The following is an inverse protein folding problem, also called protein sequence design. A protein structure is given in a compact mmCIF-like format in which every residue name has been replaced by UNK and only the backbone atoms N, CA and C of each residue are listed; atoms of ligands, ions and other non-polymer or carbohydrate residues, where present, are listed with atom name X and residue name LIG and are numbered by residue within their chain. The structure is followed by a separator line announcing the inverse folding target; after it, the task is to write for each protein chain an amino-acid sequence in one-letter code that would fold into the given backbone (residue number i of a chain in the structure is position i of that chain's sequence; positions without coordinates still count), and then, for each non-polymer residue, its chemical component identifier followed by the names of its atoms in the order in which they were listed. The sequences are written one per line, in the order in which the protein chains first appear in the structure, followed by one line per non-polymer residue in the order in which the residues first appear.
data_IF_784980270646
#
_entry.id   IF_784980270646
#
_cell.length_a   1.000
_cell.length_b   1.000
_cell.length_c   1.000
_cell.angle_alpha   90.00
_cell.angle_beta   90.00
_cell.angle_gamma   90.00
#
_symmetry.space_group_name_H-M   'P 1'
#
loop_
_entity.id
_entity.type
_entity.pdbx_description
1 polymer ?
#
# COMPACT_ATOMS: atom_id res chain seq x y z
N UNK A 1 60.00 -40.17 -1.91
CA UNK A 1 59.12 -40.02 -2.60
C UNK A 1 57.55 -40.35 -2.09
N UNK A 2 56.37 -39.20 -2.24
CA UNK A 2 55.38 -39.05 -2.01
C UNK A 2 54.69 -39.94 -1.20
N UNK A 3 54.17 -39.22 -0.01
CA UNK A 3 53.77 -37.57 -0.24
C UNK A 3 52.12 -38.16 -0.27
N UNK A 4 51.39 -37.65 0.46
CA UNK A 4 49.88 -37.64 0.51
C UNK A 4 48.76 -38.20 0.62
N UNK A 5 47.75 -39.30 1.38
CA UNK A 5 46.67 -39.42 1.67
C UNK A 5 46.34 -39.31 3.23
N UNK A 6 44.59 -39.22 3.30
CA UNK A 6 44.36 -39.23 4.53
C UNK A 6 44.56 -37.05 5.18
N UNK A 7 43.46 -36.47 4.78
CA UNK A 7 43.51 -35.22 5.51
C UNK A 7 42.46 -34.29 4.38
N UNK A 8 41.19 -33.85 5.02
CA UNK A 8 40.45 -32.71 4.01
C UNK A 8 39.92 -33.26 3.09
N UNK A 9 38.66 -33.28 3.07
CA UNK A 9 37.53 -32.06 3.43
C UNK A 9 36.65 -32.15 4.35
N UNK A 10 36.36 -31.61 5.79
CA UNK A 10 35.54 -31.39 6.47
C UNK A 10 34.69 -30.38 6.20
N UNK A 11 33.70 -30.20 5.42
CA UNK A 11 32.73 -28.78 5.15
C UNK A 11 32.81 -28.22 6.64
N UNK A 12 32.68 -27.38 7.14
CA UNK A 12 32.26 -26.23 7.88
C UNK A 12 31.02 -26.52 7.26
N UNK A 13 29.69 -27.01 8.42
CA UNK A 13 28.47 -26.04 8.15
C UNK A 13 28.52 -25.08 8.98
N UNK A 14 28.68 -23.75 8.49
CA UNK A 14 28.74 -22.61 9.19
C UNK A 14 27.21 -22.57 9.27
N UNK A 15 26.94 -22.57 10.78
CA UNK A 15 25.65 -21.84 12.24
C UNK A 15 25.71 -20.59 11.37
N UNK A 16 24.53 -20.17 11.44
CA UNK A 16 24.45 -18.40 11.39
C UNK A 16 24.37 -18.25 13.16
N UNK A 17 25.88 -17.90 13.46
CA UNK A 17 26.40 -17.21 14.54
C UNK A 17 25.57 -15.85 14.78
N UNK A 18 24.55 -15.50 15.80
CA UNK A 18 23.96 -14.11 16.16
C UNK A 18 25.02 -13.23 16.46
N UNK A 19 25.62 -12.33 15.67
CA UNK A 19 26.75 -11.48 15.70
C UNK A 19 26.28 -10.20 16.04
N UNK A 20 26.10 -10.57 17.88
CA UNK A 20 25.40 -9.03 18.31
C UNK A 20 26.76 -7.77 17.88
N UNK A 21 27.05 -7.60 16.84
CA UNK A 21 27.92 -6.54 17.09
C UNK A 21 27.00 -4.95 16.67
N UNK A 22 27.74 -3.57 16.95
CA UNK A 22 26.65 -2.32 16.76
C UNK A 22 26.67 -2.42 15.04
N UNK A 23 26.22 -2.57 14.80
CA UNK A 23 25.83 -2.56 12.90
C UNK A 23 24.65 -3.89 12.68
N UNK A 24 24.42 -4.93 13.50
CA UNK A 24 23.47 -5.66 13.12
C UNK A 24 21.98 -5.16 12.67
N UNK A 25 21.55 -6.11 11.25
CA UNK A 25 20.25 -5.24 10.98
C UNK A 25 18.90 -5.60 11.38
N UNK A 26 18.76 -5.47 12.95
CA UNK A 26 17.50 -5.57 13.96
C UNK A 26 16.29 -5.78 12.79
N UNK A 27 15.50 -6.50 12.48
CA UNK A 27 14.53 -6.62 11.93
C UNK A 27 14.43 -6.50 10.37
N UNK A 28 15.27 -7.12 9.67
CA UNK A 28 15.34 -8.03 8.48
C UNK A 28 14.81 -9.25 8.31
N UNK A 29 13.79 -9.74 8.24
CA UNK A 29 13.27 -11.39 7.93
C UNK A 29 13.79 -11.53 6.64
N UNK A 30 14.55 -12.79 6.49
CA UNK A 30 15.32 -13.17 4.79
C UNK A 30 14.41 -14.40 4.89
N UNK A 31 14.07 -14.28 3.48
CA UNK A 31 13.49 -15.77 3.10
C UNK A 31 14.32 -16.64 2.22
N UNK A 32 14.52 -18.29 2.59
CA UNK A 32 15.32 -18.69 1.24
C UNK A 32 14.58 -19.22 0.38
N UNK A 33 15.02 -19.86 -0.44
CA UNK A 33 14.65 -20.23 -1.72
C UNK A 33 13.34 -21.91 -1.63
N UNK A 34 13.86 -22.34 -0.58
CA UNK A 34 12.56 -23.19 0.44
C UNK A 34 11.13 -22.29 0.71
N UNK A 35 11.67 -21.39 0.78
CA UNK A 35 10.48 -20.45 1.65
C UNK A 35 8.95 -20.72 0.70
N UNK A 36 7.96 -20.76 1.11
CA UNK A 36 6.35 -20.96 0.77
C UNK A 36 6.22 -19.13 0.48
N UNK A 37 5.51 -19.49 -0.52
CA UNK A 37 4.33 -17.77 -0.60
C UNK A 37 3.46 -17.75 1.04
N UNK A 38 3.01 -18.44 1.31
CA UNK A 38 2.42 -18.76 2.43
C UNK A 38 3.18 -18.24 3.77
N UNK A 39 4.37 -18.48 4.26
CA UNK A 39 5.62 -18.14 4.74
C UNK A 39 5.80 -16.33 4.64
N UNK A 40 6.01 -16.04 3.76
CA UNK A 40 5.91 -14.73 3.38
C UNK A 40 4.67 -13.84 3.31
N UNK A 41 3.65 -14.68 2.95
CA UNK A 41 2.04 -13.63 3.70
C UNK A 41 1.98 -13.66 4.96
N UNK A 42 2.64 -14.55 5.63
CA UNK A 42 2.07 -14.78 7.43
C UNK A 42 2.42 -12.75 8.29
N UNK A 43 3.83 -12.28 7.11
CA UNK A 43 4.17 -11.07 7.39
C UNK A 43 3.14 -10.09 7.03
N UNK A 44 2.35 -9.88 6.02
CA UNK A 44 1.48 -9.34 5.03
C UNK A 44 0.32 -9.27 6.19
N UNK A 45 -0.17 -10.40 6.76
CA UNK A 45 -1.39 -10.40 7.20
C UNK A 45 -1.88 -9.33 8.36
N UNK A 46 -1.41 -8.71 9.35
CA UNK A 46 -0.73 -7.82 10.10
C UNK A 46 -1.29 -6.29 9.79
N UNK A 47 -1.06 -6.18 8.41
CA UNK A 47 -1.50 -5.01 7.53
C UNK A 47 -2.58 -4.88 7.31
N UNK A 48 -3.35 -6.14 6.55
CA UNK A 48 -4.55 -6.18 6.37
C UNK A 48 -5.36 -5.88 7.31
N UNK A 49 -5.12 -6.15 8.61
CA UNK A 49 -5.86 -5.74 9.96
C UNK A 49 -5.75 -4.33 9.89
N UNK A 50 -4.16 -3.77 9.89
CA UNK A 50 -4.09 -2.69 9.88
C UNK A 50 -5.52 -1.69 8.73
N UNK A 51 -5.21 -2.26 8.16
CA UNK A 51 -5.49 -1.35 6.65
C UNK A 51 -7.52 -1.21 7.19
N UNK A 52 -7.96 -2.56 7.51
CA UNK A 52 -9.64 -2.76 8.18
C UNK A 52 -9.30 -1.53 9.32
N UNK A 53 -8.51 -1.24 10.25
CA UNK A 53 -8.73 -0.56 10.86
C UNK A 53 -8.94 0.83 10.92
N UNK A 54 -8.65 1.21 9.33
CA UNK A 54 -8.72 2.59 9.00
C UNK A 54 -7.34 3.29 8.62
N UNK A 55 -5.89 2.93 8.35
CA UNK A 55 -4.55 2.76 8.17
C UNK A 55 -4.67 2.68 6.63
N UNK A 56 -3.73 4.10 6.29
CA UNK A 56 -3.51 3.71 5.09
C UNK A 56 -2.29 2.84 5.15
N UNK A 57 -2.14 1.75 4.11
CA UNK A 57 -1.25 0.55 4.25
C UNK A 57 -0.25 0.60 2.49
N UNK A 58 0.93 0.32 2.28
CA UNK A 58 2.00 0.37 1.38
C UNK A 58 2.65 -0.77 1.01
N UNK A 59 2.44 -2.08 0.30
CA UNK A 59 3.31 -3.12 0.42
C UNK A 59 3.49 -3.37 -1.44
N UNK A 60 5.36 -3.58 -1.57
CA UNK A 60 5.61 -3.23 -2.69
C UNK A 60 6.65 -4.07 -2.54
N UNK A 61 6.82 -4.60 -3.81
CA UNK A 61 8.08 -5.55 -4.34
C UNK A 61 8.97 -4.88 -4.98
N UNK A 62 10.35 -4.73 -4.89
CA UNK A 62 11.53 -4.55 -5.26
C UNK A 62 12.27 -4.68 -5.55
N UNK A 63 13.54 -4.71 -6.47
CA UNK A 63 14.47 -5.50 -7.12
C UNK A 63 14.68 -5.54 -8.28
N UNK A 64 16.04 -6.38 -8.82
CA UNK A 64 16.08 -6.37 -10.23
C UNK A 64 15.41 -7.48 -10.77
N UNK A 65 15.39 -7.36 -12.14
CA UNK A 65 14.67 -7.77 -13.33
C UNK A 65 14.88 -9.61 -13.13
N UNK A 66 13.73 -10.44 -13.02
CA UNK A 66 13.87 -11.74 -12.94
C UNK A 66 14.31 -12.01 -11.45
N UNK A 67 14.25 -11.39 -10.83
CA UNK A 67 14.67 -11.55 -9.08
C UNK A 67 13.13 -12.27 -8.09
N UNK A 68 11.97 -12.26 -8.82
CA UNK A 68 11.23 -12.72 -8.90
C UNK A 68 9.87 -11.74 -7.84
N UNK A 69 9.93 -11.00 -8.17
CA UNK A 69 8.88 -9.16 -7.88
C UNK A 69 7.42 -9.80 -8.35
N UNK A 70 7.10 -9.89 -9.44
CA UNK A 70 5.87 -10.34 -9.82
C UNK A 70 5.44 -11.45 -9.32
N UNK A 71 6.06 -12.96 -9.14
CA UNK A 71 6.10 -14.40 -8.65
C UNK A 71 5.48 -14.04 -7.25
N UNK A 72 6.47 -13.05 -6.70
CA UNK A 72 5.87 -12.50 -4.86
C UNK A 72 4.40 -12.01 -5.05
N UNK A 73 4.30 -11.18 -5.98
CA UNK A 73 2.77 -9.98 -5.93
C UNK A 73 1.50 -10.74 -6.51
N UNK A 74 1.40 -11.87 -7.78
CA UNK A 74 1.13 -12.13 -8.22
C UNK A 74 0.83 -13.33 -8.65
N UNK A 75 1.56 -14.41 -7.94
CA UNK A 75 1.94 -15.66 -8.04
C UNK A 75 2.42 -16.05 -9.51
N UNK A 76 2.20 -17.37 -9.58
CA UNK A 76 3.12 -17.87 -11.03
C UNK A 76 1.82 -17.41 -12.30
N UNK A 77 2.19 -17.17 -13.64
CA UNK A 77 1.54 -17.09 -14.57
C UNK A 77 0.25 -18.00 -14.49
N UNK A 78 -0.61 -17.92 -15.01
CA UNK A 78 -1.77 -18.91 -14.93
C UNK A 78 -1.70 -19.48 -16.45
N UNK A 79 -0.68 -20.29 -16.94
CA UNK A 79 -0.47 -20.89 -17.96
C UNK A 79 -2.46 -21.90 -18.35
N UNK A 80 -2.88 -21.50 -18.30
CA UNK A 80 -4.77 -22.52 -18.58
C UNK A 80 -6.01 -22.02 -19.17
N UNK A 81 -6.28 -22.07 -19.68
CA UNK A 81 -7.40 -21.96 -20.22
C UNK A 81 -8.57 -21.02 -19.29
N UNK A 82 -9.42 -20.38 -19.72
CA UNK A 82 -10.61 -19.91 -18.64
C UNK A 82 -10.79 -20.76 -18.27
N UNK A 83 -11.23 -21.13 -16.74
CA UNK A 83 -11.60 -22.73 -15.96
C UNK A 83 -11.17 -23.57 -15.29
N UNK A 84 -9.87 -23.50 -15.76
CA UNK A 84 -9.00 -24.52 -14.58
C UNK A 84 -8.22 -23.23 -13.71
N UNK A 85 -7.89 -23.24 -12.51
CA UNK A 85 -6.71 -22.50 -11.82
C UNK A 85 -5.91 -23.58 -11.93
N UNK A 86 -4.86 -23.52 -12.79
CA UNK A 86 -3.67 -24.67 -12.66
C UNK A 86 -2.66 -24.16 -12.16
N UNK A 87 -3.14 -23.50 -10.30
CA UNK A 87 -1.71 -23.16 -9.69
C UNK A 87 -1.98 -24.34 -8.62
N UNK A 88 -1.40 -24.81 -7.60
CA UNK A 88 -1.45 -25.27 -6.58
C UNK A 88 -1.84 -23.81 -6.03
N UNK A 89 -3.00 -24.16 -4.64
CA UNK A 89 -3.48 -22.74 -3.85
C UNK A 89 -1.91 -22.12 -2.85
N UNK A 90 -0.92 -23.25 -2.83
CA UNK A 90 -0.04 -22.84 -2.43
C UNK A 90 1.16 -21.76 -2.83
N UNK A 91 0.89 -21.88 -4.14
CA UNK A 91 2.22 -20.93 -5.11
C UNK A 91 1.30 -19.40 -5.24
N UNK A 92 -0.27 -18.97 -4.89
CA UNK A 92 -0.76 -17.78 -5.03
C UNK A 92 0.02 -16.53 -4.12
N UNK A 93 0.34 -15.62 -5.23
CA UNK A 93 1.37 -14.33 -4.62
C UNK A 93 0.63 -13.55 -3.47
N UNK A 94 1.36 -12.82 -2.96
CA UNK A 94 0.71 -11.87 -2.10
C UNK A 94 -1.04 -11.06 -2.35
N UNK A 95 -1.04 -10.45 -3.50
CA UNK A 95 -2.59 -10.18 -3.58
C UNK A 95 -3.81 -11.01 -4.24
N UNK A 96 -3.68 -12.31 -4.21
CA UNK A 96 -4.80 -12.91 -4.36
C UNK A 96 -4.80 -13.51 -2.59
N UNK A 97 -4.01 -13.78 -2.07
CA UNK A 97 -3.59 -14.04 -0.47
C UNK A 97 -4.55 -13.46 0.19
N UNK A 98 -3.78 -11.52 -0.30
CA UNK A 98 -5.00 -10.18 0.45
C UNK A 98 -6.37 -10.62 0.20
N UNK A 99 -6.65 -10.93 -1.08
CA UNK A 99 -8.02 -10.44 -1.25
C UNK A 99 -9.12 -11.81 -0.37
N UNK A 100 -8.37 -13.09 -0.21
CA UNK A 100 -9.03 -13.88 0.34
C UNK A 100 -9.33 -13.08 1.73
N UNK A 101 -8.08 -12.83 2.35
CA UNK A 101 -7.99 -12.61 3.87
C UNK A 101 -9.00 -11.09 4.13
N UNK A 102 -8.71 -10.04 3.32
CA UNK A 102 -9.53 -9.21 3.31
C UNK A 102 -11.24 -10.17 3.57
N UNK A 103 -11.33 -10.27 2.65
CA UNK A 103 -12.84 -10.61 2.25
C UNK A 103 -13.14 -11.72 3.82
N UNK A 104 -12.34 -13.09 3.90
CA UNK A 104 -12.52 -13.67 5.23
C UNK A 104 -12.79 -12.76 6.83
N UNK A 105 -11.71 -11.79 7.08
CA UNK A 105 -11.61 -10.81 8.01
C UNK A 105 -12.94 -10.00 7.96
N UNK A 106 -14.04 -9.42 6.98
CA UNK A 106 -14.63 -8.73 6.54
C UNK A 106 -15.69 -9.17 7.15
N UNK A 107 -16.23 -10.69 6.84
CA UNK A 107 -17.09 -11.58 7.05
C UNK A 107 -17.15 -12.13 8.62
N UNK A 108 -15.76 -12.14 9.35
CA UNK A 108 -15.63 -12.80 10.84
C UNK A 108 -16.05 -11.37 11.59
N UNK A 109 -15.72 -10.07 11.41
CA UNK A 109 -15.59 -9.24 12.53
C UNK A 109 -16.65 -7.78 12.42
N UNK A 110 -16.94 -7.73 11.18
CA UNK A 110 -17.95 -6.50 10.99
C UNK A 110 -19.56 -6.91 10.67
N UNK A 111 -20.46 -6.21 11.56
CA UNK A 111 -21.83 -5.35 11.57
C UNK A 111 -22.28 -4.28 10.78
N UNK A 112 -20.65 -3.54 10.18
CA UNK A 112 -20.98 -2.50 9.48
C UNK A 112 -20.20 -3.02 8.07
N UNK A 113 -21.32 -3.34 7.29
CA UNK A 113 -20.66 -4.20 5.67
C UNK A 113 -19.31 -2.84 5.12
N UNK A 114 -18.40 -3.12 5.56
CA UNK A 114 -17.94 -2.20 4.88
C UNK A 114 -17.52 -1.99 2.98
N UNK A 115 -17.37 -1.07 2.06
CA UNK A 115 -17.45 -1.65 0.47
C UNK A 115 -15.77 -1.33 0.66
N UNK A 116 -15.59 -2.08 -0.61
CA UNK A 116 -14.28 -2.30 -1.34
C UNK A 116 -13.96 -2.02 -2.65
N UNK A 117 -13.98 -0.92 -2.88
CA UNK A 117 -13.29 -0.74 -4.35
C UNK A 117 -12.09 -1.02 -4.85
N UNK A 118 -11.78 -1.70 -5.84
CA UNK A 118 -10.43 -1.64 -6.36
C UNK A 118 -10.13 -0.83 -7.74
N UNK A 119 -9.49 -0.62 -8.19
CA UNK A 119 -8.83 0.55 -9.18
C UNK A 119 -7.63 -0.64 -9.30
N UNK A 120 -6.87 -0.61 -10.60
CA UNK A 120 -5.85 -1.25 -11.08
C UNK A 120 -5.22 -0.53 -12.42
N UNK A 121 -3.87 -0.04 -12.04
CA UNK A 121 -3.04 0.65 -13.18
C UNK A 121 -1.91 0.60 -13.51
N UNK A 122 -1.26 0.55 -14.69
CA UNK A 122 0.33 0.68 -15.00
C UNK A 122 0.69 2.17 -14.97
N UNK A 123 1.90 1.97 -14.63
CA UNK A 123 2.75 2.91 -14.39
C UNK A 123 4.03 2.80 -15.52
N UNK A 124 4.14 3.09 -16.46
CA UNK A 124 5.04 3.08 -17.75
C UNK A 124 5.14 4.05 -18.14
N UNK A 125 7.31 4.66 -18.84
CA UNK A 125 7.04 5.88 -19.30
C UNK A 125 6.80 6.87 -18.67
N UNK A 126 6.68 7.04 -17.03
CA UNK A 126 5.97 7.86 -16.59
C UNK A 126 4.47 8.35 -16.66
N UNK A 127 3.84 7.62 -17.24
CA UNK A 127 2.52 8.03 -17.94
C UNK A 127 1.84 6.65 -17.22
N UNK A 128 0.42 7.06 -16.63
CA UNK A 128 -0.46 6.46 -16.15
C UNK A 128 -1.43 5.79 -16.76
N UNK A 129 -1.94 4.92 -16.76
CA UNK A 129 -3.16 3.95 -17.70
C UNK A 129 -3.89 2.92 -16.79
N UNK A 130 -5.07 3.14 -16.94
CA UNK A 130 -6.01 2.29 -16.44
C UNK A 130 -6.34 1.62 -16.78
N UNK A 131 -6.56 0.71 -16.08
CA UNK A 131 -6.64 -0.65 -16.48
C UNK A 131 -7.93 -2.07 -16.24
N UNK A 132 -8.34 -0.90 -15.74
CA UNK A 132 -10.28 -1.39 -15.56
C UNK A 132 -11.39 -0.32 -16.73
N UNK A 133 -10.73 0.53 -17.36
CA UNK A 133 -11.14 0.77 -18.28
C UNK A 133 -11.75 0.20 -19.46
N UNK A 134 -13.39 0.64 -19.63
CA UNK A 134 -14.18 -0.22 -20.22
C UNK A 134 -14.10 0.23 -21.98
N UNK A 135 -13.79 -0.99 -23.03
CA UNK A 135 -13.40 -0.54 -23.68
C UNK A 135 -14.41 0.32 -24.85
N UNK A 136 -15.41 0.29 -24.40
CA UNK A 136 -16.66 1.01 -25.07
C UNK A 136 -16.68 2.68 -25.30
N UNK A 137 -15.61 3.02 -24.58
CA UNK A 137 -14.95 4.31 -24.37
C UNK A 137 -13.28 4.24 -25.25
N UNK A 138 -13.68 4.14 -26.63
CA UNK A 138 -12.13 4.02 -27.12
C UNK A 138 -11.56 5.55 -27.21
N UNK A 139 -12.23 6.58 -26.18
CA UNK A 139 -11.78 7.26 -26.32
C UNK A 139 -11.29 7.86 -24.58
N UNK A 140 -10.63 6.98 -23.77
CA UNK A 140 -10.89 6.43 -22.63
C UNK A 140 -9.27 5.85 -22.20
N UNK A 141 -9.12 4.30 -22.95
CA UNK A 141 -7.91 3.85 -23.09
C UNK A 141 -6.65 4.26 -23.80
N UNK A 142 -5.53 4.33 -22.74
CA UNK A 142 -4.40 5.31 -23.58
C UNK A 142 -4.83 6.97 -23.53
N UNK A 143 -5.69 7.47 -22.59
CA UNK A 143 -5.77 8.75 -22.01
C UNK A 143 -4.47 8.87 -20.49
N UNK A 144 -3.64 9.40 -21.58
CA UNK A 144 -2.51 10.00 -20.04
C UNK A 144 -3.41 10.77 -18.91
N UNK A 145 -3.32 10.02 -17.58
CA UNK A 145 -4.08 10.13 -16.40
C UNK A 145 -2.52 11.19 -15.53
N UNK A 146 -3.60 12.47 -15.08
CA UNK A 146 -2.22 12.87 -14.26
C UNK A 146 -2.57 12.22 -12.75
N UNK A 147 -1.49 12.77 -11.90
CA UNK A 147 -2.10 12.76 -10.35
C UNK A 147 -2.12 13.99 -9.84
N UNK A 148 -3.30 14.30 -8.97
CA UNK A 148 -3.73 15.25 -8.39
C UNK A 148 -3.13 15.21 -6.88
N UNK A 149 -2.96 16.20 -6.17
CA UNK A 149 -3.03 16.69 -5.31
C UNK A 149 -4.86 17.48 -4.67
N UNK A 150 -5.49 16.99 -4.07
CA UNK A 150 -6.59 17.68 -3.31
C UNK A 150 -6.48 18.79 -2.61
N UNK A 151 -7.23 19.34 -2.36
CA UNK A 151 -7.05 20.70 -1.58
C UNK A 151 -7.09 20.35 0.24
N UNK A 152 -7.29 18.71 0.44
CA UNK A 152 -7.11 17.85 1.91
C UNK A 152 -5.65 17.31 2.01
N UNK A 153 -4.62 17.78 0.62
CA UNK A 153 -3.22 17.00 0.98
C UNK A 153 -3.39 15.16 -0.03
N UNK A 154 -4.63 15.04 -0.19
CA UNK A 154 -4.27 13.52 -0.47
C UNK A 154 -4.32 13.37 -1.79
N UNK A 155 -3.40 12.21 -2.05
CA UNK A 155 -2.98 12.11 -4.01
C UNK A 155 -4.62 11.09 -4.73
N UNK A 156 -4.76 11.68 -5.19
CA UNK A 156 -5.74 11.13 -6.74
C UNK A 156 -5.78 11.13 -7.90
N UNK A 157 -5.83 10.02 -8.65
CA UNK A 157 -6.38 10.22 -10.16
C UNK A 157 -7.32 10.03 -10.89
N UNK A 158 -7.88 11.62 -11.21
CA UNK A 158 -8.86 11.84 -11.50
C UNK A 158 -9.51 10.93 -12.94
N UNK A 159 -11.07 10.63 -13.16
CA UNK A 159 -11.87 9.50 -13.58
C UNK A 159 -11.09 8.46 -13.78
N UNK A 160 -9.98 7.71 -12.72
CA UNK A 160 -9.86 6.39 -12.57
C UNK A 160 -10.79 5.77 -12.31
N UNK A 161 -11.00 4.78 -12.96
CA UNK A 161 -12.09 3.03 -12.64
C UNK A 161 -12.19 2.93 -11.43
N UNK A 162 -12.90 2.95 -10.42
CA UNK A 162 -12.46 2.04 -9.11
C UNK A 162 -14.42 1.26 -9.51
N UNK A 163 -14.12 -0.13 -9.53
CA UNK A 163 -14.89 -0.80 -9.34
C UNK A 163 -14.98 -1.48 -8.39
N UNK A 164 -16.90 -1.06 -7.69
CA UNK A 164 -16.91 -2.09 -5.90
C UNK A 164 -16.59 -3.30 -6.26
N UNK A 165 -16.19 -4.16 -5.33
CA UNK A 165 -16.14 -5.58 -5.15
C UNK A 165 -16.82 -6.39 -3.85
N UNK A 166 -17.73 -7.55 -4.24
CA UNK A 166 -18.45 -8.03 -3.47
C UNK A 166 -17.46 -9.48 -2.61
N UNK A 167 -16.48 -10.02 -3.61
CA UNK A 167 -15.82 -10.88 -2.93
C UNK A 167 -14.30 -11.39 -3.49
N UNK A 168 -13.74 -11.76 -3.00
CA UNK A 168 -12.32 -12.48 -3.57
C UNK A 168 -11.80 -12.50 -4.54
N UNK A 169 -12.63 -13.41 -5.16
CA UNK A 169 -13.05 -13.95 -6.70
C UNK A 169 -13.23 -12.72 -7.92
N UNK A 170 -14.33 -11.65 -7.16
CA UNK A 170 -14.30 -10.48 -8.10
C UNK A 170 -13.02 -9.89 -8.22
N UNK A 171 -12.54 -9.71 -6.72
CA UNK A 171 -11.17 -8.55 -7.09
C UNK A 171 -9.91 -9.25 -7.89
N UNK A 172 -9.95 -11.04 -7.47
CA UNK A 172 -8.35 -11.38 -8.37
C UNK A 172 -8.71 -11.18 -9.89
N UNK A 173 -10.48 -11.20 -9.73
CA UNK A 173 -10.76 -11.60 -11.42
C UNK A 173 -10.51 -10.23 -12.31
N UNK A 174 -10.55 -8.90 -11.69
CA UNK A 174 -10.43 -7.67 -11.84
C UNK A 174 -9.12 -7.74 -12.03
N UNK A 175 -7.83 -7.84 -11.60
CA UNK A 175 -6.75 -7.51 -11.34
C UNK A 175 -5.98 -8.47 -12.56
N UNK A 176 -6.51 -9.99 -12.99
CA UNK A 176 -6.01 -10.83 -14.03
C UNK A 176 -6.60 -10.07 -15.40
N UNK A 177 -8.03 -9.36 -15.27
CA UNK A 177 -8.58 -8.74 -16.25
C UNK A 177 -7.58 -7.38 -16.95
N UNK A 178 -6.93 -6.90 -15.91
CA UNK A 178 -6.18 -5.60 -16.16
C UNK A 178 -4.60 -6.11 -16.35
N UNK A 179 -4.52 -7.62 -16.12
CA UNK A 179 -2.85 -8.09 -16.88
C UNK A 179 -3.20 -8.69 -17.51
N UNK A 180 -4.31 -8.92 -17.97
CA UNK A 180 -4.62 -9.55 -19.63
C UNK A 180 -4.38 -8.44 -20.62
N UNK A 181 -4.73 -7.05 -20.53
CA UNK A 181 -5.04 -5.62 -20.78
C UNK A 181 -3.37 -5.49 -20.95
N UNK A 182 -2.80 -5.08 -19.87
CA UNK A 182 -1.35 -5.02 -19.63
C UNK A 182 -0.28 -5.81 -20.92
N UNK A 183 -0.77 -7.30 -20.66
CA UNK A 183 0.10 -7.91 -21.80
C UNK A 183 -0.54 -8.14 -23.06
N UNK A 184 -1.80 -7.98 -23.37
CA UNK A 184 -2.43 -7.78 -24.99
C UNK A 184 -2.21 -6.36 -26.17
N UNK A 185 -2.04 -5.08 -24.81
CA UNK A 185 -2.04 -3.79 -25.26
C UNK A 185 -0.66 -3.38 -25.58
N UNK A 186 0.46 -3.31 -26.91
CA UNK A 186 1.30 -3.06 -27.09
C UNK A 186 1.56 -1.58 -27.29
N UNK A 187 1.76 -1.09 -26.36
CA UNK A 187 2.29 0.27 -25.78
C UNK A 187 3.99 0.20 -26.31
N UNK A 188 4.33 -0.35 -27.13
CA UNK A 188 5.63 -0.16 -27.92
C UNK A 188 6.69 -1.01 -26.58
N UNK A 189 6.80 -2.63 -27.06
CA UNK A 189 8.03 -3.08 -26.94
C UNK A 189 7.94 -4.43 -25.44
N UNK A 190 6.98 -4.97 -24.52
CA UNK A 190 7.14 -5.04 -23.62
C UNK A 190 6.57 -6.58 -23.40
N UNK A 191 7.19 -7.43 -23.79
CA UNK A 191 6.18 -8.82 -23.52
C UNK A 191 6.50 -8.99 -22.13
N UNK A 192 7.26 -8.58 -21.34
CA UNK A 192 7.04 -8.62 -19.88
C UNK A 192 7.17 -7.81 -18.83
N UNK A 193 6.15 -8.13 -17.87
CA UNK A 193 6.11 -7.25 -16.42
C UNK A 193 7.65 -6.34 -15.90
N UNK A 194 8.67 -6.52 -16.30
CA UNK A 194 9.75 -5.75 -15.75
C UNK A 194 9.72 -4.44 -16.11
N UNK A 195 9.62 -3.84 -16.81
CA UNK A 195 9.22 -2.46 -17.65
C UNK A 195 8.41 -1.62 -17.20
N UNK A 196 7.50 -1.99 -16.29
CA UNK A 196 6.25 -1.16 -15.88
C UNK A 196 5.76 -1.30 -14.51
N UNK A 197 5.45 -0.55 -13.95
CA UNK A 197 4.91 -0.73 -12.61
C UNK A 197 3.39 -1.11 -12.51
N UNK A 198 3.52 -1.74 -11.89
CA UNK A 198 1.83 -2.32 -11.91
C UNK A 198 1.36 -1.86 -10.25
N UNK A 199 0.11 -1.18 -9.86
CA UNK A 199 -0.30 -0.54 -8.68
C UNK A 199 -1.72 -1.03 -8.52
N UNK A 200 -2.42 -2.17 -7.86
CA UNK A 200 -3.35 -2.10 -7.41
C UNK A 200 -3.49 -1.69 -5.84
N UNK A 201 -5.11 -0.85 -6.12
CA UNK A 201 -5.40 0.16 -4.93
C UNK A 201 -6.51 -0.49 -4.69
N UNK A 202 -6.74 -1.09 -3.19
CA UNK A 202 -8.08 -0.91 -2.49
C UNK A 202 -8.53 -0.36 -1.69
N UNK A 203 -9.77 0.32 -1.83
CA UNK A 203 -10.18 1.35 -1.07
C UNK A 203 -11.12 0.95 -0.48
N UNK A 204 -11.20 1.14 1.20
CA UNK A 204 -12.29 0.66 2.14
C UNK A 204 -12.73 1.67 2.64
N UNK A 205 -14.06 2.11 2.18
CA UNK A 205 -15.09 3.02 2.93
C UNK A 205 -16.12 2.43 3.78
N UNK A 206 -16.24 3.15 5.15
CA UNK A 206 -16.95 2.35 6.12
C UNK A 206 -17.75 2.94 6.80
N UNK A 207 -18.91 3.29 7.67
CA UNK A 207 -18.94 4.13 8.71
C UNK A 207 -17.57 3.40 9.88
N UNK A 208 -17.09 4.73 10.52
CA UNK A 208 -16.32 4.45 11.32
C UNK A 208 -17.09 4.04 12.75
N UNK A 209 -16.63 3.00 13.16
CA UNK A 209 -17.04 2.76 14.44
C UNK A 209 -16.64 4.32 15.41
N UNK A 210 -18.20 4.60 15.90
CA UNK A 210 -18.34 5.25 16.90
C UNK A 210 -17.17 5.05 17.76
N UNK A 211 -16.99 5.98 18.50
CA UNK A 211 -15.81 5.88 19.61
C UNK A 211 -16.84 5.91 20.88
N UNK A 212 -17.12 4.91 21.64
CA UNK A 212 -17.96 4.88 22.83
C UNK A 212 -16.91 4.57 23.72
N UNK A 213 -15.41 5.73 23.31
CA UNK A 213 -14.65 5.45 24.65
C UNK A 213 -15.44 6.84 25.93
N UNK A 214 -16.04 5.68 26.73
CA UNK A 214 -16.56 7.31 28.19
C UNK A 214 -15.11 7.56 28.51
N UNK A 215 -14.89 8.87 28.22
CA UNK A 215 -13.98 10.07 29.05
C UNK A 215 -15.11 10.82 29.42
N UNK A 216 -15.24 10.19 30.43
CA UNK A 216 -15.70 11.43 32.04
C UNK A 216 -15.05 12.07 31.64
N UNK A 217 -15.78 13.84 31.52
CA UNK A 217 -14.92 15.10 31.58
C UNK A 217 -14.20 15.31 32.87
N UNK A 218 -13.48 15.01 32.92
CA UNK A 218 -12.90 15.35 33.82
C UNK A 218 -12.99 17.07 34.55
N UNK A 219 -13.88 17.28 35.43
CA UNK A 219 -14.35 18.61 35.92
C UNK A 219 -13.42 19.12 36.83
N UNK A 220 -12.67 20.37 36.92
CA UNK A 220 -11.77 21.02 37.16
C UNK A 220 -12.15 20.85 38.74
N UNK A 221 -11.46 20.54 39.70
CA UNK A 221 -11.33 20.45 41.10
C UNK A 221 -10.32 21.51 41.33
N UNK A 222 -10.71 22.83 40.77
CA UNK A 222 -10.01 23.99 41.78
C UNK A 222 -10.36 23.81 42.67
N UNK A 223 -9.30 23.12 43.74
CA UNK A 223 -9.58 23.83 45.40
C UNK A 223 -10.01 25.29 45.65
N UNK A 224 -10.90 25.88 46.20
CA UNK A 224 -10.80 27.06 46.44
C UNK A 224 -11.77 26.79 48.00
N UNK A 225 -10.40 27.55 48.65
CA UNK A 225 -10.62 28.14 50.30
C UNK A 225 -11.96 28.12 50.80
N UNK A 226 -12.31 27.61 52.20
CA UNK A 226 -13.02 28.18 53.21
C UNK A 226 -13.44 29.81 53.02
N UNK A 227 -14.83 30.21 53.50
CA UNK A 227 -14.86 31.87 53.74
C UNK A 227 -16.05 31.54 54.44
N UNK A 228 -16.79 31.80 55.46
CA UNK A 228 -17.85 31.68 56.03
C UNK A 228 -19.23 32.84 55.99
N UNK A 229 -19.91 32.70 55.49
CA UNK A 229 -21.14 33.93 55.42
C UNK A 229 -22.40 33.12 55.55
N UNK A 230 -23.10 33.50 56.83
CA UNK A 230 -24.76 33.64 56.74
C UNK A 230 -25.50 34.93 55.88
N UNK A 231 -26.63 33.63 55.85
CA UNK A 231 -28.30 34.57 55.30
C UNK A 231 -29.22 33.75 54.67
N UNK A 232 -30.35 33.43 55.23
CA UNK A 232 -31.78 33.47 55.40
C UNK A 232 -32.70 33.28 54.01
N UNK A 233 -33.26 32.21 53.80
CA UNK A 233 -34.42 32.90 53.48
C UNK A 233 -34.97 32.28 52.24
N UNK A 234 -35.94 31.24 51.69
CA UNK A 234 -37.30 31.29 50.81
C UNK A 234 -37.23 30.63 49.32
N UNK A 235 -37.62 29.90 49.18
CA UNK A 235 -38.00 29.06 48.18
C UNK A 235 -38.96 30.26 47.21
N UNK A 236 -39.17 29.65 45.89
CA UNK A 236 -40.03 29.07 45.21
C UNK A 236 -39.84 28.51 43.88
N UNK A 237 -40.24 26.97 43.95
CA UNK A 237 -40.21 26.99 42.86
C UNK A 237 -40.38 26.77 41.57
N UNK A 238 -39.48 26.49 40.60
CA UNK A 238 -39.22 26.26 39.31
C UNK A 238 -39.57 24.47 38.79
N UNK A 239 -39.97 24.92 37.65
CA UNK A 239 -40.33 23.37 36.98
C UNK A 239 -39.22 22.58 36.16
N UNK A 240 -39.85 21.15 36.24
CA UNK A 240 -38.55 20.63 35.99
C UNK A 240 -38.84 21.01 34.24
N UNK A 241 -37.40 21.20 33.48
CA UNK A 241 -36.85 21.18 32.01
C UNK A 241 -37.64 19.87 31.12
N UNK A 242 -38.57 19.80 30.31
CA UNK A 242 -38.52 18.82 29.90
C UNK A 242 -37.71 17.94 29.03
N UNK A 243 -37.09 16.89 28.96
CA UNK A 243 -35.86 16.57 28.16
C UNK A 243 -36.76 16.56 26.72
N UNK A 244 -36.11 17.98 25.86
CA UNK A 244 -36.36 17.67 24.51
C UNK A 244 -35.33 16.89 23.93
N UNK A 245 -36.13 15.75 22.55
CA UNK A 245 -35.09 14.36 22.08
C UNK A 245 -34.02 14.80 21.46
N UNK A 246 -33.28 14.54 21.93
CA UNK A 246 -31.94 15.35 21.00
C UNK A 246 -31.28 13.94 20.15
N UNK A 247 -32.03 14.42 18.61
CA UNK A 247 -31.58 14.17 17.60
C UNK A 247 -30.42 14.26 17.37
N UNK A 248 -29.21 13.22 18.22
CA UNK A 248 -28.32 12.84 18.18
C UNK A 248 -27.72 11.67 16.13
N UNK A 249 -28.70 12.11 15.85
CA UNK A 249 -28.28 11.66 13.98
C UNK A 249 -27.13 12.24 13.16
N UNK A 250 -26.30 12.68 13.79
CA UNK A 250 -25.41 13.53 13.14
C UNK A 250 -24.85 12.42 11.85
N UNK A 251 -24.68 12.80 10.78
CA UNK A 251 -23.99 12.07 9.55
C UNK A 251 -22.97 11.20 10.06
N UNK A 252 -23.65 9.84 9.86
CA UNK A 252 -22.23 8.98 10.32
C UNK A 252 -21.40 9.05 9.69
N UNK A 253 -19.79 9.32 10.61
CA UNK A 253 -18.43 9.60 10.33
C UNK A 253 -18.49 8.31 9.48
N UNK A 254 -17.49 8.80 7.64
CA UNK A 254 -17.46 7.70 6.78
C UNK A 254 -15.88 7.79 6.86
N UNK A 255 -14.87 6.67 7.21
CA UNK A 255 -13.56 6.34 7.54
C UNK A 255 -13.65 5.97 5.88
N UNK A 256 -12.22 6.70 5.56
CA UNK A 256 -12.09 5.98 4.03
C UNK A 256 -9.67 5.30 4.03
N UNK A 257 -9.67 4.28 3.81
CA UNK A 257 -8.46 3.72 4.06
C UNK A 257 -7.95 3.26 2.81
N UNK A 258 -6.75 3.31 2.06
CA UNK A 258 -6.23 3.15 0.53
C UNK A 258 -4.79 1.86 1.25
N UNK A 259 -5.25 0.17 0.45
CA UNK A 259 -4.28 -0.45 0.36
C UNK A 259 -3.58 -0.62 -0.83
N UNK A 260 -2.58 -0.25 -1.24
CA UNK A 260 -1.75 -0.13 -2.36
C UNK A 260 -0.64 -1.76 -1.94
N UNK A 261 -1.47 -2.38 -3.66
CA UNK A 261 -0.22 -3.50 -4.04
C UNK A 261 0.15 -3.31 -5.26
N UNK A 262 2.00 -3.30 -4.80
CA UNK A 262 2.65 -2.79 -5.71
C UNK A 262 3.98 -3.34 -6.68
N UNK A 263 3.78 -3.93 -7.54
CA UNK A 263 4.77 -4.55 -8.53
C UNK A 263 5.12 -3.74 -9.16
N UNK A 264 6.90 -3.47 -8.61
CA UNK A 264 7.53 -2.30 -9.30
C UNK A 264 8.43 -3.00 -10.54
N UNK A 265 8.91 -1.75 -11.55
CA UNK A 265 9.78 -2.70 -12.48
C UNK A 265 10.91 -3.08 -11.97
N UNK A 266 11.69 -3.49 -12.94
CA UNK A 266 13.29 -4.12 -13.06
C UNK A 266 14.38 -3.30 -12.56
N UNK A 267 14.80 -3.05 -11.12
CA UNK A 267 15.81 -2.18 -10.81
C UNK A 267 17.11 -1.89 -11.11
N UNK A 268 17.72 -3.28 -12.40
CA UNK A 268 18.89 -2.57 -12.87
C UNK A 268 19.30 -1.27 -14.02
N UNK A 269 20.53 -1.44 -14.04
CA UNK A 269 21.40 -0.35 -14.45
C UNK A 269 21.23 -0.82 -15.71
N UNK A 270 20.63 0.24 -16.41
CA UNK A 270 20.87 0.27 -18.15
C UNK A 270 22.16 0.15 -19.02
N UNK A 271 23.57 0.50 -18.17
CA UNK A 271 24.61 0.06 -18.53
C UNK A 271 25.12 -1.36 -18.76
N UNK A 272 24.07 -2.28 -17.40
CA UNK A 272 24.62 -3.89 -17.63
C UNK A 272 23.40 -4.27 -18.48
N UNK A 273 22.58 -3.67 -19.19
CA UNK A 273 21.25 -4.18 -20.23
C UNK A 273 21.97 -4.48 -21.93
N UNK A 274 23.08 -3.49 -21.87
CA UNK A 274 23.46 -3.43 -23.52
C UNK A 274 22.20 -2.86 -24.70
N UNK A 275 20.52 -2.05 -23.56
CA UNK A 275 19.95 -1.52 -24.74
C UNK A 275 20.26 -0.27 -25.50
N UNK A 276 19.89 0.03 -26.41
CA UNK A 276 20.44 0.99 -26.78
C UNK A 276 18.53 1.79 -28.15
N UNK A 277 18.93 2.92 -28.36
CA UNK A 277 17.74 3.77 -29.13
C UNK A 277 16.16 3.91 -28.42
N UNK A 278 15.49 3.27 -28.50
CA UNK A 278 14.15 3.35 -27.66
C UNK A 278 14.05 2.78 -26.26
N UNK A 279 14.65 1.27 -26.20
CA UNK A 279 14.79 0.66 -25.54
C UNK A 279 15.39 1.01 -24.06
N UNK A 280 16.58 1.90 -24.50
CA UNK A 280 17.10 2.87 -23.65
C UNK A 280 16.45 4.20 -23.29
N UNK A 281 15.47 4.80 -23.98
CA UNK A 281 15.02 5.91 -22.85
C UNK A 281 14.15 5.62 -22.16
N UNK A 282 13.08 4.59 -22.53
CA UNK A 282 12.19 3.39 -21.79
C UNK A 282 13.04 3.45 -20.38
N UNK A 283 14.31 2.58 -20.52
CA UNK A 283 14.99 2.53 -19.37
C UNK A 283 15.19 3.05 -18.19
N UNK A 284 15.63 4.36 -19.46
CA UNK A 284 16.13 5.45 -18.55
C UNK A 284 14.33 6.36 -18.36
N UNK A 285 13.59 6.21 -18.17
CA UNK A 285 12.24 6.18 -17.41
C UNK A 285 11.94 5.15 -16.27
N UNK A 286 12.44 4.08 -16.64
CA UNK A 286 11.93 3.18 -15.36
C UNK A 286 12.96 3.59 -14.20
N UNK A 287 14.24 4.03 -14.59
CA UNK A 287 15.45 4.18 -13.53
C UNK A 287 14.88 5.45 -12.74
N UNK A 288 14.23 6.05 -13.49
CA UNK A 288 14.40 7.64 -13.34
C UNK A 288 12.99 7.25 -12.20
N UNK A 289 11.80 6.73 -12.20
CA UNK A 289 11.07 6.50 -11.30
C UNK A 289 11.33 5.72 -10.19
N UNK A 290 12.37 4.42 -10.19
CA UNK A 290 12.87 4.13 -9.02
C UNK A 290 13.88 4.72 -8.46
N UNK A 291 14.58 6.14 -8.85
CA UNK A 291 15.56 6.62 -8.18
C UNK A 291 14.84 8.04 -7.30
N UNK A 292 13.44 8.68 -8.20
CA UNK A 292 13.16 9.47 -7.04
C UNK A 292 12.02 8.79 -6.19
N UNK A 293 12.07 7.27 -5.95
CA UNK A 293 11.26 6.61 -5.00
C UNK A 293 12.49 6.57 -3.99
N UNK A 294 13.48 6.53 -4.51
CA UNK A 294 14.48 5.78 -3.57
C UNK A 294 14.62 7.39 -2.81
N UNK A 295 14.76 8.71 -3.48
CA UNK A 295 15.07 9.91 -3.04
C UNK A 295 14.02 10.49 -2.07
N UNK A 296 12.53 10.04 -2.26
CA UNK A 296 11.58 10.06 -1.58
C UNK A 296 11.80 9.59 -0.36
N UNK A 297 12.38 8.37 -0.06
CA UNK A 297 12.48 7.59 1.11
C UNK A 297 13.82 8.43 1.79
N UNK A 298 14.77 8.78 1.02
CA UNK A 298 16.11 9.00 1.48
C UNK A 298 15.54 10.51 2.39
N UNK A 299 14.75 11.52 1.45
CA UNK A 299 14.55 12.71 2.33
C UNK A 299 13.24 12.41 3.55
N UNK A 300 12.58 10.99 3.79
CA UNK A 300 11.62 10.96 4.46
C UNK A 300 12.93 10.47 5.78
N UNK A 301 13.81 9.22 5.97
CA UNK A 301 14.76 8.70 6.46
C UNK A 301 15.45 10.17 7.22
N UNK A 302 15.82 11.44 6.63
CA UNK A 302 16.63 12.30 6.65
C UNK A 302 15.84 13.31 7.42
N UNK A 303 14.33 13.39 7.12
CA UNK A 303 13.42 14.68 8.02
C UNK A 303 13.88 15.91 7.42
N UNK A 304 14.08 15.79 6.21
CA UNK A 304 14.31 17.08 5.01
C UNK A 304 12.61 17.61 5.11
N UNK A 305 12.81 18.77 5.33
CA UNK A 305 11.91 19.82 5.34
C UNK A 305 10.60 19.59 3.56
N UNK A 306 11.78 19.55 2.89
CA UNK A 306 10.86 19.10 1.75
C UNK A 306 10.84 17.51 1.04
N UNK A 307 10.22 16.95 0.59
CA UNK A 307 10.01 15.72 -0.05
C UNK A 307 9.66 16.05 -0.93
N UNK A 308 10.49 15.10 -2.33
CA UNK A 308 10.58 15.15 -3.68
C UNK A 308 9.46 13.98 -4.31
N UNK A 309 8.15 14.03 -3.82
CA UNK A 309 6.92 13.36 -4.60
C UNK A 309 6.79 13.74 -5.89
N UNK A 310 6.85 14.96 -6.32
CA UNK A 310 6.54 15.16 -7.49
C UNK A 310 7.26 14.45 -8.89
N UNK A 311 8.64 14.17 -8.48
CA UNK A 311 10.08 13.55 -9.60
C UNK A 311 9.45 12.32 -10.56
N UNK A 312 8.46 11.86 -9.87
CA UNK A 312 7.65 10.93 -10.97
C UNK A 312 6.15 10.61 -10.60
N UNK A 313 5.63 10.07 -11.57
CA UNK A 313 3.94 9.77 -11.02
C UNK A 313 3.61 9.14 -10.37
N UNK A 314 4.80 7.92 -9.88
CA UNK A 314 4.59 6.92 -9.34
C UNK A 314 5.21 7.80 -7.59
N UNK A 315 6.05 8.29 -7.45
CA UNK A 315 6.03 8.58 -6.17
C UNK A 315 5.21 9.60 -5.90
N UNK A 316 4.51 10.48 -6.58
CA UNK A 316 3.04 11.42 -6.64
C UNK A 316 2.08 10.60 -6.49
N UNK A 317 1.83 9.58 -6.59
CA UNK A 317 0.54 8.41 -6.75
C UNK A 317 1.16 7.93 -4.98
N UNK A 318 2.02 7.50 -5.15
CA UNK A 318 2.36 6.79 -3.43
C UNK A 318 2.39 7.97 -2.13
N UNK A 319 2.44 8.90 -2.44
CA UNK A 319 2.49 10.04 -1.39
C UNK A 319 2.14 9.55 -0.36
N UNK A 320 0.41 9.29 -0.16
CA UNK A 320 -0.36 9.27 0.71
C UNK A 320 0.17 7.49 1.42
N UNK A 321 0.69 6.73 1.00
CA UNK A 321 1.04 5.35 1.55
C UNK A 321 2.54 5.32 1.89
N UNK A 322 3.33 6.10 1.16
CA UNK A 322 5.02 6.01 1.23
C UNK A 322 5.23 7.12 2.30
N UNK A 323 4.51 8.03 2.83
CA UNK A 323 4.73 8.89 3.63
C UNK A 323 3.37 9.26 4.96
N UNK A 324 3.68 10.27 5.76
CA UNK A 324 2.59 10.59 6.43
C UNK A 324 2.52 9.37 7.49
N UNK A 325 1.00 8.38 7.73
CA UNK A 325 1.18 7.82 9.01
C UNK A 325 0.90 6.47 8.64
N UNK A 326 0.57 6.26 7.10
CA UNK A 326 0.53 5.46 6.25
C UNK A 326 1.81 3.92 6.92
N UNK A 327 1.66 2.20 6.55
CA UNK A 327 1.99 1.57 6.97
C UNK A 327 2.73 1.17 5.89
N UNK A 328 4.22 1.03 5.33
CA UNK A 328 4.92 0.81 4.51
C UNK A 328 5.90 -0.73 5.22
N UNK A 329 5.23 -1.69 3.74
CA UNK A 329 6.20 -2.91 3.80
C UNK A 329 6.69 -3.07 2.24
N UNK A 330 8.23 -3.01 2.48
CA UNK A 330 9.15 -3.10 1.17
C UNK A 330 9.59 -4.87 1.29
N UNK A 331 9.25 -5.74 0.39
CA UNK A 331 10.06 -6.62 0.06
C UNK A 331 10.88 -6.76 -0.98
N UNK A 332 11.93 -7.19 -0.70
CA UNK A 332 13.45 -7.21 -1.38
C UNK A 332 13.25 -8.25 -2.14
N UNK A 333 13.62 -8.65 -2.84
CA UNK A 333 13.52 -9.46 -4.46
C UNK A 333 14.77 -9.55 -4.87
N UNK A 334 15.69 -10.45 -4.49
CA UNK A 334 17.11 -10.24 -4.91
C UNK A 334 17.91 -11.38 -5.66
N UNK A 335 18.68 -11.78 -6.15
CA UNK A 335 19.42 -12.47 -6.48
C UNK A 335 20.19 -13.24 -5.93
N UNK A 336 20.87 -14.33 -5.76
CA UNK A 336 22.16 -14.85 -4.85
C UNK A 336 23.38 -14.97 -5.81
N UNK A 337 23.14 -15.05 -7.68
CA UNK A 337 24.12 -14.90 -8.71
C UNK A 337 25.40 -14.16 -8.11
N UNK A 338 26.62 -14.51 -8.34
CA UNK A 338 27.79 -13.50 -8.19
C UNK A 338 27.49 -12.37 -9.50
N UNK A 339 26.75 -12.66 -10.58
CA UNK A 339 27.05 -11.47 -11.75
C UNK A 339 25.67 -9.74 -11.19
N UNK A 340 24.87 -10.46 -9.73
CA UNK A 340 24.30 -9.88 -9.51
C UNK A 340 24.47 -9.10 -8.41
N UNK A 341 25.36 -9.21 -7.71
CA UNK A 341 25.64 -8.58 -6.33
C UNK A 341 26.47 -7.33 -6.13
N UNK A 342 26.06 -6.35 -7.57
CA UNK A 342 25.59 -4.65 -7.47
C UNK A 342 24.40 -4.53 -7.21
N UNK A 343 23.22 -5.05 -8.39
CA UNK A 343 21.89 -4.45 -8.30
C UNK A 343 21.57 -5.24 -6.49
N UNK A 344 22.07 -6.29 -5.94
CA UNK A 344 21.52 -6.62 -4.44
C UNK A 344 21.80 -6.09 -3.57
N UNK A 345 23.46 -5.14 -3.49
CA UNK A 345 23.67 -4.04 -2.25
C UNK A 345 22.89 -2.76 -2.59
N UNK A 346 22.34 -2.70 -4.09
CA UNK A 346 21.76 -1.59 -4.08
C UNK A 346 20.04 -1.70 -4.05
N UNK A 347 19.53 -2.88 -3.98
CA UNK A 347 18.62 -3.02 -3.41
C UNK A 347 17.90 -3.58 -1.88
N UNK A 348 19.23 -3.99 -1.16
CA UNK A 348 19.72 -3.67 0.11
C UNK A 348 19.73 -2.07 0.89
N UNK A 349 20.39 -1.45 0.05
CA UNK A 349 20.51 -0.23 0.56
C UNK A 349 19.04 0.96 0.25
N UNK A 350 18.38 -0.07 -0.64
CA UNK A 350 16.69 0.90 -0.73
C UNK A 350 16.09 0.35 0.33
N UNK A 351 15.97 -1.06 1.16
CA UNK A 351 15.94 -1.56 1.93
C UNK A 351 15.78 -1.17 3.61
N UNK A 352 17.30 -0.83 3.29
CA UNK A 352 17.80 0.43 4.59
C UNK A 352 17.16 1.55 4.79
N UNK A 353 17.26 2.57 3.23
CA UNK A 353 16.20 4.09 3.51
C UNK A 353 15.13 3.82 3.91
N UNK A 354 14.65 3.10 3.63
CA UNK A 354 12.63 2.91 3.46
C UNK A 354 12.65 2.43 5.00
N UNK A 355 13.25 1.58 5.65
CA UNK A 355 12.82 1.49 7.21
C UNK A 355 13.62 2.28 7.79
N UNK A 356 14.26 3.47 7.92
CA UNK A 356 14.80 4.66 8.30
C UNK A 356 13.42 6.12 8.02
N UNK A 357 12.74 5.87 7.49
CA UNK A 357 11.83 6.53 6.68
C UNK A 357 9.96 6.42 7.62
N UNK A 358 10.48 5.25 8.68
CA UNK A 358 9.22 5.40 9.30
C UNK A 358 9.15 6.20 10.57
N UNK A 359 7.94 6.89 10.48
CA UNK A 359 7.41 7.65 11.55
C UNK A 359 6.87 7.69 12.64
N UNK A 360 7.35 7.97 13.67
CA UNK A 360 6.53 7.58 14.90
C UNK A 360 4.96 7.63 15.36
N UNK A 361 4.69 6.34 15.71
CA UNK A 361 3.41 5.95 15.97
C UNK A 361 1.80 7.03 15.18
N UNK A 362 1.71 5.79 14.09
CA UNK A 362 0.73 5.98 13.18
C UNK A 362 -0.54 6.56 14.22
N UNK A 363 -0.93 7.94 14.16
CA UNK A 363 -2.17 8.52 14.46
C UNK A 363 -3.37 8.21 13.54
N UNK A 364 -4.49 7.93 14.11
CA UNK A 364 -6.12 7.82 13.09
C UNK A 364 -6.32 9.38 12.85
N UNK A 365 -6.30 9.94 11.27
CA UNK A 365 -6.06 10.81 11.36
C UNK A 365 -7.87 11.49 10.93
N UNK A 366 -8.55 13.09 11.60
CA UNK A 366 -9.59 12.83 11.32
C UNK A 366 -9.67 13.42 10.12
N UNK A 367 -11.18 12.42 9.84
CA UNK A 367 -12.18 12.86 8.62
C UNK A 367 -12.65 13.83 8.45
N UNK A 368 -12.78 14.29 7.17
CA UNK A 368 -13.72 15.78 6.78
C UNK A 368 -15.61 15.63 6.68
N UNK A 369 -16.27 16.37 7.08
CA UNK A 369 -17.42 16.72 6.77
C UNK A 369 -18.07 16.57 5.51
N UNK A 370 -19.02 16.01 4.64
CA UNK A 370 -19.84 16.02 3.89
C UNK A 370 -20.43 16.70 3.09
N UNK A 371 -19.86 17.90 2.10
CA UNK A 371 -20.09 18.63 1.35
C UNK A 371 -22.06 18.15 0.89
N UNK A 372 -22.79 19.13 1.46
CA UNK A 372 -24.16 19.05 0.89
C UNK A 372 -24.39 18.90 -0.46
N UNK A 373 -24.83 17.94 -1.02
CA UNK A 373 -25.20 18.33 -2.96
C UNK A 373 -26.60 19.68 -2.83
N UNK A 374 -26.24 20.84 -2.78
CA UNK A 374 -27.20 21.31 -3.31
C UNK A 374 -28.11 21.08 -4.28
N UNK A 375 -29.43 20.74 -4.29
CA UNK A 375 -30.46 20.30 -4.93
C UNK A 375 -30.58 21.63 -5.98
N UNK A 376 -29.94 21.30 -7.43
CA UNK A 376 -30.64 22.36 -8.62
C UNK A 376 -31.94 22.13 -8.71
N UNK A 377 -32.82 22.78 -8.06
CA UNK A 377 -34.49 22.97 -8.27
C UNK A 377 -34.55 23.08 -9.84
N UNK A 378 -34.99 22.84 -10.29
CA UNK A 378 -36.29 23.13 -12.09
C UNK A 378 -36.91 23.98 -11.16
N UNK A 379 -36.91 25.41 -11.28
CA UNK A 379 -38.32 26.30 -11.44
C UNK A 379 -38.38 26.62 -12.92
N UNK A 380 -39.42 25.68 -13.26
CA UNK A 380 -40.41 26.24 -14.64
C UNK A 380 -41.07 27.73 -13.92
N UNK A 381 -40.36 28.14 -15.39
CA UNK A 381 -41.32 29.23 -16.09
C UNK A 381 -41.49 30.01 -17.48
#
# INVERSE_FOLDING_TARGET
GQGISERASREKQVEPTEHTGPGALQTTRVYGPAESQTAVFADVRPLLTSFLDGFDVCIMAYGQTGSGKSYTMLGPPSEGQPGQQSGTHGDSGIVPRAAEELFRLISENSPGRPTLEVSVLEIYNNDIFDLLAKEDSAAVFGVKREVVTTLEGRTEVPLLTCTAVASAVELVALVHGGLRLRARHPTLVHAASSRSHLVVTVTLTGTAPSDSTGELPRSALRQGHAGAGQGCSASPRASPPQPLPMDHTGPARQARAKLQLVDLAGSECAGASGVTGLALRETSFINRSLAALADVLGALSERRGHVPYRNSKLTHLLQDTIGGDAKLLVILCVSPGQKHVAETLQGLGFGARARQAERGQAGRRPSCPGKRRSGAGLASQ
#
